data_IF_543179728187
#
_entry.id   IF_543179728187
#
_cell.length_a   1.000
_cell.length_b   1.000
_cell.length_c   1.000
_cell.angle_alpha   90.00
_cell.angle_beta   90.00
_cell.angle_gamma   90.00
#
_symmetry.space_group_name_H-M   'P 1'
#
loop_
_entity.id
_entity.type
_entity.pdbx_description
1 polymer ?
#
# COMPACT_ATOMS: atom_id res chain seq x y z
N UNK A 1 -55.94 -33.00 -58.56
CA UNK A 1 -56.03 -31.82 -57.94
C UNK A 1 -54.81 -32.20 -57.01
N UNK A 2 -53.34 -31.79 -57.00
CA UNK A 2 -52.60 -32.13 -55.96
C UNK A 2 -52.14 -30.62 -55.33
N UNK A 3 -53.04 -30.88 -53.79
CA UNK A 3 -52.40 -29.45 -52.86
C UNK A 3 -50.99 -29.47 -52.46
N UNK A 4 -50.03 -28.27 -52.56
CA UNK A 4 -48.64 -28.43 -52.30
C UNK A 4 -48.90 -27.66 -50.92
N UNK A 5 -48.91 -28.46 -49.97
CA UNK A 5 -48.43 -28.14 -48.86
C UNK A 5 -46.98 -27.36 -48.29
N UNK A 6 -47.12 -25.92 -48.45
CA UNK A 6 -45.87 -25.36 -47.53
C UNK A 6 -45.32 -25.22 -46.15
N UNK A 7 -44.36 -25.99 -45.83
CA UNK A 7 -44.20 -25.44 -44.37
C UNK A 7 -43.82 -24.15 -43.91
N UNK A 8 -44.75 -23.78 -42.60
CA UNK A 8 -44.64 -22.60 -42.26
C UNK A 8 -43.26 -22.53 -41.27
N UNK A 9 -42.13 -23.90 -40.76
CA UNK A 9 -41.90 -23.42 -40.04
C UNK A 9 -40.56 -22.71 -40.07
N UNK A 10 -39.79 -22.14 -41.22
CA UNK A 10 -38.31 -22.17 -41.18
C UNK A 10 -38.56 -20.47 -40.27
N UNK A 11 -39.22 -19.68 -40.40
CA UNK A 11 -39.49 -18.14 -39.90
C UNK A 11 -39.59 -18.07 -38.22
N UNK A 12 -39.91 -19.02 -37.51
CA UNK A 12 -40.00 -18.98 -36.08
C UNK A 12 -38.57 -19.16 -35.56
N UNK A 13 -37.55 -20.45 -36.32
CA UNK A 13 -36.60 -20.71 -35.79
C UNK A 13 -35.64 -19.30 -35.95
N UNK A 14 -35.37 -18.56 -37.18
CA UNK A 14 -34.34 -17.87 -37.15
C UNK A 14 -34.97 -16.65 -36.30
N UNK A 15 -36.29 -16.33 -35.93
CA UNK A 15 -36.60 -15.10 -34.71
C UNK A 15 -36.07 -15.62 -33.59
N UNK A 16 -36.05 -16.63 -33.32
CA UNK A 16 -35.60 -17.30 -31.88
C UNK A 16 -34.08 -17.18 -31.68
N UNK A 17 -33.19 -17.54 -32.68
CA UNK A 17 -31.98 -17.27 -32.78
C UNK A 17 -31.79 -15.96 -32.57
N UNK A 18 -32.25 -14.92 -33.04
CA UNK A 18 -32.00 -13.74 -33.01
C UNK A 18 -32.11 -13.01 -31.37
N UNK A 19 -33.19 -13.24 -31.03
CA UNK A 19 -33.33 -13.17 -29.57
C UNK A 19 -32.18 -13.39 -28.48
N UNK A 20 -32.33 -15.08 -28.77
CA UNK A 20 -30.91 -15.72 -28.16
C UNK A 20 -29.42 -14.93 -28.18
N UNK A 21 -29.07 -14.82 -29.37
CA UNK A 21 -28.00 -13.72 -29.55
C UNK A 21 -28.24 -12.31 -28.95
N UNK A 22 -28.95 -11.87 -28.97
CA UNK A 22 -29.71 -10.15 -28.60
C UNK A 22 -29.21 -10.60 -26.43
N UNK A 23 -30.05 -11.27 -26.07
CA UNK A 23 -30.46 -11.75 -25.25
C UNK A 23 -28.35 -11.85 -24.29
N UNK A 24 -27.58 -12.52 -24.79
CA UNK A 24 -26.45 -13.23 -24.62
C UNK A 24 -25.38 -11.71 -24.91
N UNK A 25 -25.59 -11.05 -26.24
CA UNK A 25 -24.66 -9.61 -25.68
C UNK A 25 -25.11 -8.67 -25.05
N UNK A 26 -26.66 -8.79 -24.72
CA UNK A 26 -26.73 -7.76 -23.64
C UNK A 26 -26.27 -8.01 -21.93
N UNK A 27 -26.22 -9.68 -22.17
CA UNK A 27 -25.63 -10.37 -20.54
C UNK A 27 -24.24 -10.11 -20.77
N UNK A 28 -23.77 -9.95 -21.95
CA UNK A 28 -21.90 -9.35 -21.63
C UNK A 28 -21.62 -8.30 -21.77
N UNK A 29 -22.46 -7.47 -21.78
CA UNK A 29 -22.43 -5.98 -21.41
C UNK A 29 -22.70 -5.31 -19.99
N UNK A 30 -23.30 -6.60 -19.02
CA UNK A 30 -23.64 -6.52 -18.04
C UNK A 30 -22.51 -6.43 -16.75
N UNK A 31 -21.16 -6.67 -17.02
CA UNK A 31 -20.63 -7.39 -16.19
C UNK A 31 -19.26 -6.58 -16.53
N UNK A 32 -19.51 -5.14 -16.56
CA UNK A 32 -18.07 -4.24 -16.48
C UNK A 32 -18.11 -4.47 -15.15
N UNK A 33 -17.53 -5.21 -14.54
CA UNK A 33 -16.35 -5.15 -13.16
C UNK A 33 -15.65 -3.12 -13.39
N UNK A 34 -16.53 -2.58 -12.42
CA UNK A 34 -15.46 -1.17 -11.53
C UNK A 34 -14.21 -1.75 -11.21
N UNK A 35 -12.99 -1.86 -12.26
CA UNK A 35 -11.86 -1.44 -12.37
C UNK A 35 -11.20 -0.50 -11.38
N UNK A 36 -11.43 -0.72 -10.21
CA UNK A 36 -10.38 0.41 -9.49
C UNK A 36 -9.27 0.72 -10.20
N UNK A 37 -8.90 1.96 -10.01
CA UNK A 37 -7.76 2.39 -10.65
C UNK A 37 -6.36 2.38 -10.18
N UNK A 38 -7.38 3.52 -8.85
CA UNK A 38 -6.25 3.44 -7.59
C UNK A 38 -6.45 2.35 -6.10
N UNK A 39 -5.52 1.97 -5.42
CA UNK A 39 -3.75 2.40 -5.52
C UNK A 39 -3.40 1.37 -6.63
N UNK A 40 -2.39 1.93 -7.58
CA UNK A 40 -1.49 1.35 -8.34
C UNK A 40 -0.73 0.10 -7.79
N UNK A 41 -0.50 0.28 -6.62
CA UNK A 41 0.55 -0.64 -6.08
C UNK A 41 0.17 -0.42 -4.30
N UNK A 42 0.99 -1.44 -4.06
CA UNK A 42 1.06 -1.66 -2.42
C UNK A 42 2.18 -1.65 -2.19
N UNK A 43 2.48 -1.16 -0.64
CA UNK A 43 4.10 -1.51 0.53
C UNK A 43 3.37 -2.17 1.69
N UNK A 44 3.66 -3.74 1.65
CA UNK A 44 3.86 -4.47 3.23
C UNK A 44 4.59 -3.68 4.12
N UNK A 45 4.34 -3.01 4.98
CA UNK A 45 4.52 -2.29 5.94
C UNK A 45 5.08 -3.18 7.09
N UNK A 46 6.37 -3.06 7.90
CA UNK A 46 6.77 -3.73 8.84
C UNK A 46 7.74 -2.65 9.78
N UNK A 47 7.44 -2.25 10.83
CA UNK A 47 7.47 -1.20 12.14
C UNK A 47 8.36 -1.49 12.99
N UNK A 48 9.31 -1.02 13.62
CA UNK A 48 9.89 -1.33 14.77
C UNK A 48 10.65 -0.28 15.53
N UNK A 49 9.82 0.12 17.07
CA UNK A 49 10.38 1.73 17.44
C UNK A 49 11.23 0.90 18.35
N UNK A 50 12.38 2.32 18.13
CA UNK A 50 13.57 1.81 18.78
C UNK A 50 13.46 2.44 19.92
N UNK A 51 13.81 1.89 21.34
CA UNK A 51 14.24 2.81 22.43
C UNK A 51 15.31 2.76 22.72
N UNK A 52 15.64 3.60 23.52
CA UNK A 52 17.27 3.91 24.34
C UNK A 52 16.95 2.71 25.60
N UNK A 53 18.03 2.10 26.46
CA UNK A 53 17.82 1.86 27.59
C UNK A 53 17.20 2.27 28.71
N UNK A 54 16.76 3.83 28.94
CA UNK A 54 15.58 4.46 29.64
C UNK A 54 14.23 4.29 29.42
N UNK A 55 14.27 3.52 27.59
CA UNK A 55 12.54 3.59 27.44
C UNK A 55 12.14 4.73 26.57
N UNK A 56 13.25 5.25 25.98
CA UNK A 56 13.10 6.33 25.42
C UNK A 56 12.84 6.47 23.70
N UNK A 57 12.04 6.59 23.24
CA UNK A 57 11.68 6.36 21.77
C UNK A 57 12.64 7.21 20.80
N UNK A 58 13.43 6.77 20.15
CA UNK A 58 14.47 7.44 19.56
C UNK A 58 14.06 7.33 17.89
N UNK A 59 13.34 6.48 17.60
CA UNK A 59 12.68 6.23 16.09
C UNK A 59 12.23 5.27 15.78
N UNK A 60 11.54 5.32 14.21
CA UNK A 60 11.55 3.85 13.78
C UNK A 60 11.79 3.59 12.74
N UNK A 61 12.44 2.27 12.66
CA UNK A 61 13.06 1.29 12.27
C UNK A 61 11.89 0.67 10.76
N UNK A 62 11.86 1.01 9.50
CA UNK A 62 10.62 0.47 8.78
C UNK A 62 11.37 -0.08 7.42
N UNK A 63 10.11 -1.20 7.33
CA UNK A 63 11.26 -2.20 6.31
C UNK A 63 9.56 -2.32 5.40
N UNK A 64 9.72 -1.83 4.21
CA UNK A 64 8.96 -1.70 2.74
C UNK A 64 9.03 -2.48 2.10
N UNK A 65 8.02 -3.67 2.16
CA UNK A 65 8.56 -4.51 1.14
C UNK A 65 7.07 -4.25 0.21
N UNK A 66 7.60 -4.18 -1.16
CA UNK A 66 6.92 -3.46 -2.53
C UNK A 66 6.18 -4.88 -3.45
N UNK A 67 4.89 -4.33 -3.79
CA UNK A 67 4.13 -5.02 -4.22
C UNK A 67 5.13 -5.96 -5.10
N UNK A 68 4.67 -7.85 -5.51
CA UNK A 68 5.39 -7.91 -6.70
C UNK A 68 5.69 -7.91 -7.72
N UNK A 69 4.68 -7.07 -8.69
CA UNK A 69 4.67 -6.50 -9.89
C UNK A 69 5.73 -5.47 -9.80
N UNK A 70 5.85 -4.52 -9.41
CA UNK A 70 6.33 -3.18 -9.34
C UNK A 70 8.23 -3.50 -8.74
N UNK A 71 7.76 -4.98 -8.11
CA UNK A 71 9.34 -5.02 -7.44
C UNK A 71 9.88 -6.33 -8.78
N UNK A 72 9.21 -6.71 -9.99
CA UNK A 72 9.70 -7.14 -11.08
C UNK A 72 9.82 -6.37 -11.93
N UNK A 73 9.29 -5.49 -12.19
CA UNK A 73 9.93 -4.16 -13.25
C UNK A 73 11.14 -3.71 -13.06
N UNK A 74 11.38 -3.08 -11.50
CA UNK A 74 12.49 -2.55 -10.98
C UNK A 74 13.52 -3.73 -11.23
N UNK A 75 13.41 -5.13 -11.03
CA UNK A 75 14.91 -5.73 -11.09
C UNK A 75 14.83 -5.53 -12.69
N UNK A 76 14.64 -5.94 -13.61
CA UNK A 76 14.24 -6.23 -14.66
C UNK A 76 15.21 -4.77 -15.46
N UNK A 77 14.30 -3.65 -15.01
CA UNK A 77 15.10 -2.30 -15.45
C UNK A 77 16.71 -2.26 -14.80
N UNK A 78 17.13 -2.59 -13.65
CA UNK A 78 18.15 -2.85 -12.93
C UNK A 78 19.36 -3.83 -13.86
N UNK A 79 18.68 -4.90 -14.17
CA UNK A 79 19.68 -5.82 -15.04
C UNK A 79 19.95 -5.07 -16.24
N UNK A 80 18.86 -4.46 -17.14
CA UNK A 80 19.06 -4.02 -18.25
C UNK A 80 20.20 -2.91 -18.01
N UNK A 81 19.98 -2.06 -17.02
CA UNK A 81 21.15 -0.79 -16.50
C UNK A 81 22.62 -1.17 -16.57
N UNK A 82 22.69 -2.06 -14.80
CA UNK A 82 23.47 -2.67 -14.34
C UNK A 82 24.30 -3.72 -14.83
N UNK A 83 23.57 -4.45 -15.89
CA UNK A 83 24.13 -5.65 -16.44
C UNK A 83 23.89 -7.26 -15.27
N UNK A 84 25.26 -7.36 -15.07
CA UNK A 84 25.31 -8.27 -13.62
C UNK A 84 25.32 -8.16 -12.22
N UNK A 85 25.58 -6.45 -12.25
CA UNK A 85 26.01 -5.84 -10.86
C UNK A 85 24.58 -5.62 -10.50
N UNK A 86 23.67 -6.39 -9.59
CA UNK A 86 22.38 -6.11 -9.49
C UNK A 86 22.52 -5.43 -7.91
N UNK A 87 23.48 -5.74 -7.07
CA UNK A 87 23.49 -4.99 -5.80
C UNK A 87 24.45 -3.53 -6.19
N UNK A 88 24.67 -3.05 -6.82
CA UNK A 88 25.25 -1.63 -6.99
C UNK A 88 24.03 -1.10 -7.78
N UNK A 89 23.03 -1.41 -8.37
CA UNK A 89 21.92 -1.09 -8.81
C UNK A 89 21.18 -0.61 -7.62
N UNK A 90 20.75 -1.54 -7.22
CA UNK A 90 19.84 -1.92 -5.45
C UNK A 90 20.31 -0.71 -4.54
N UNK A 91 21.48 -0.25 -4.34
CA UNK A 91 22.35 0.65 -3.39
C UNK A 91 22.10 1.89 -4.35
N UNK A 92 21.77 2.34 -5.22
CA UNK A 92 21.98 3.67 -6.39
C UNK A 92 20.60 3.68 -5.95
N UNK A 93 19.94 3.01 -6.19
CA UNK A 93 17.77 2.60 -6.23
C UNK A 93 17.65 3.04 -4.57
N UNK A 94 18.34 2.28 -3.53
CA UNK A 94 18.43 3.14 -2.30
C UNK A 94 18.21 4.47 -1.59
N UNK A 95 19.59 4.68 -2.25
CA UNK A 95 19.70 6.29 -2.16
C UNK A 95 18.74 7.10 -2.63
N UNK A 96 18.39 7.01 -4.34
CA UNK A 96 17.59 7.79 -4.94
C UNK A 96 15.93 7.50 -4.04
N UNK A 97 15.60 6.60 -3.10
CA UNK A 97 14.11 6.16 -2.95
C UNK A 97 13.81 7.14 -1.29
N UNK A 98 15.77 7.22 -0.54
CA UNK A 98 15.96 7.89 0.56
C UNK A 98 15.62 9.48 0.41
N UNK A 99 16.67 9.51 -0.88
CA UNK A 99 16.57 11.34 -1.47
C UNK A 99 15.32 11.97 -1.78
N UNK A 100 14.27 10.93 -2.63
CA UNK A 100 13.12 11.77 -3.36
C UNK A 100 12.19 11.94 -2.05
N UNK A 101 11.92 10.71 -0.93
CA UNK A 101 11.20 10.96 0.60
C UNK A 101 11.37 11.64 1.24
N UNK A 102 12.71 12.16 1.55
CA UNK A 102 13.38 13.25 2.27
C UNK A 102 12.29 14.37 2.44
N UNK A 103 12.29 14.93 1.58
CA UNK A 103 10.93 15.61 1.05
C UNK A 103 9.87 15.74 1.33
N UNK A 104 9.19 14.53 1.47
CA UNK A 104 7.69 14.26 1.98
C UNK A 104 8.15 13.32 3.37
N UNK A 105 8.67 13.62 3.97
CA UNK A 105 9.37 13.00 5.52
C UNK A 105 8.91 11.77 5.70
N UNK A 106 9.63 10.70 4.51
CA UNK A 106 9.56 9.53 4.39
C UNK A 106 7.70 8.61 4.45
N UNK A 107 6.60 9.66 4.15
CA UNK A 107 5.64 9.11 3.92
C UNK A 107 4.98 9.04 5.58
N UNK A 108 5.55 9.70 6.26
CA UNK A 108 5.17 9.28 7.66
C UNK A 108 5.16 9.97 8.68
N UNK A 109 4.15 10.12 9.52
CA UNK A 109 3.41 10.84 10.55
C UNK A 109 3.62 10.21 12.04
N UNK A 110 3.91 10.91 12.86
CA UNK A 110 4.64 10.67 14.38
C UNK A 110 3.52 10.99 15.22
N UNK A 111 2.82 10.99 16.30
CA UNK A 111 2.42 11.47 17.24
C UNK A 111 2.54 10.86 18.51
N UNK A 112 2.70 12.20 19.82
CA UNK A 112 3.07 11.48 21.14
C UNK A 112 2.17 12.21 21.93
N UNK A 113 1.01 11.56 22.02
CA UNK A 113 -0.05 12.38 23.18
C UNK A 113 -0.38 12.98 22.05
N UNK A 114 -1.18 12.97 20.35
CA UNK A 114 -2.07 13.37 20.00
C UNK A 114 -0.67 15.04 19.32
N UNK A 115 0.68 15.21 20.06
CA UNK A 115 1.00 16.06 19.06
C UNK A 115 2.08 15.94 18.55
N UNK A 116 2.20 16.29 17.35
CA UNK A 116 3.00 15.46 16.16
C UNK A 116 4.58 16.28 16.25
N UNK A 117 5.10 15.52 15.83
CA UNK A 117 6.51 15.20 16.17
C UNK A 117 7.61 15.07 15.05
N UNK A 118 8.43 16.09 14.88
CA UNK A 118 9.40 16.35 14.12
C UNK A 118 10.20 15.21 13.99
N UNK A 119 10.62 15.10 12.76
CA UNK A 119 11.45 13.44 12.00
C UNK A 119 12.84 14.19 12.13
N UNK A 120 13.80 13.41 11.86
CA UNK A 120 15.22 13.41 11.89
C UNK A 120 15.73 12.75 10.55
N UNK A 121 16.50 13.34 9.65
CA UNK A 121 17.02 12.76 8.71
C UNK A 121 17.47 11.29 8.33
N UNK A 122 17.33 10.22 7.57
CA UNK A 122 17.91 9.65 7.06
C UNK A 122 19.20 8.69 6.76
N UNK A 123 20.05 8.44 7.58
CA UNK A 123 21.00 8.15 7.37
C UNK A 123 21.53 6.58 7.15
N UNK A 124 20.90 6.06 8.14
CA UNK A 124 20.87 4.30 7.95
C UNK A 124 19.65 3.69 6.88
N UNK A 125 19.56 3.54 5.63
CA UNK A 125 19.03 2.38 5.14
C UNK A 125 19.31 1.55 4.08
N UNK A 126 18.54 0.44 3.71
CA UNK A 126 19.52 -0.01 2.52
C UNK A 126 18.09 -0.83 1.89
N UNK A 127 18.43 -1.01 0.45
CA UNK A 127 17.72 -1.54 -0.92
C UNK A 127 18.37 -2.96 -0.84
N UNK A 128 17.24 -4.05 -1.09
CA UNK A 128 17.44 -5.65 -1.38
C UNK A 128 16.42 -6.16 -1.73
N UNK A 129 16.99 -7.43 -2.49
CA UNK A 129 15.86 -8.20 -3.04
C UNK A 129 15.97 -9.53 -2.13
N UNK A 130 14.68 -9.41 -1.51
CA UNK A 130 14.03 -10.42 -0.87
C UNK A 130 12.83 -11.18 -0.91
N UNK A 131 12.71 -12.47 -0.90
CA UNK A 131 11.86 -13.82 -1.11
C UNK A 131 11.41 -12.58 -2.68
N UNK A 132 12.12 -12.67 -3.72
CA UNK A 132 11.47 -11.83 -5.32
C UNK A 132 10.80 -11.17 -5.25
N UNK A 133 11.45 -9.94 -3.98
CA UNK A 133 10.44 -8.72 -3.90
C UNK A 133 11.45 -7.65 -3.57
N UNK A 134 11.50 -6.59 -3.94
CA UNK A 134 11.81 -5.67 -3.54
C UNK A 134 11.78 -4.91 -2.15
N UNK A 135 12.94 -4.89 -1.37
CA UNK A 135 12.62 -4.24 0.07
C UNK A 135 13.52 -3.00 0.71
N UNK A 136 13.01 -2.21 1.11
CA UNK A 136 13.78 -0.92 1.40
C UNK A 136 13.54 -0.94 2.97
N UNK A 137 14.91 -0.71 3.63
CA UNK A 137 14.47 -0.96 4.74
C UNK A 137 15.49 0.22 5.44
N UNK A 138 14.99 1.54 6.38
CA UNK A 138 15.73 2.63 7.06
C UNK A 138 15.19 3.29 8.80
N UNK A 139 15.75 3.58 9.35
CA UNK A 139 15.76 4.49 9.99
C UNK A 139 15.58 5.41 10.09
N UNK A 140 14.06 6.32 10.30
CA UNK A 140 13.60 6.85 10.77
C UNK A 140 13.96 7.55 11.74
N UNK A 141 14.75 8.71 12.25
CA UNK A 141 15.02 9.47 13.28
C UNK A 141 14.13 10.34 14.06
N UNK A 142 13.34 10.43 15.31
CA UNK A 142 12.10 11.58 15.86
C UNK A 142 13.63 12.59 16.00
N UNK A 143 13.13 13.97 15.36
CA UNK A 143 14.22 14.81 16.35
C UNK A 143 14.29 15.17 17.49
N UNK A 144 13.47 14.94 18.15
CA UNK A 144 13.92 14.89 19.91
C UNK A 144 13.42 13.63 20.15
N UNK A 145 14.09 12.60 21.09
CA UNK A 145 13.42 11.52 21.42
C UNK A 145 12.61 11.67 22.34
N UNK A 146 11.49 10.96 22.51
CA UNK A 146 10.55 10.95 22.99
C UNK A 146 10.16 9.68 24.38
N UNK A 147 9.75 10.11 25.84
CA UNK A 147 9.72 8.90 26.99
C UNK A 147 8.51 8.33 26.32
N UNK A 148 8.48 7.09 26.56
CA UNK A 148 7.11 6.29 26.39
C UNK A 148 6.18 6.31 27.54
N UNK A 149 7.08 6.18 28.78
CA UNK A 149 6.16 5.83 30.32
C UNK A 149 4.83 6.90 30.49
N UNK A 150 3.69 6.11 30.42
CA UNK A 150 2.55 7.47 30.52
C UNK A 150 2.44 8.02 29.21
N UNK A 151 2.34 7.30 27.94
CA UNK A 151 2.35 8.20 26.71
C UNK A 151 1.94 7.01 25.66
N UNK A 152 1.34 7.59 24.86
CA UNK A 152 0.56 6.82 23.35
C UNK A 152 1.69 7.80 22.51
N UNK A 153 2.41 6.81 21.61
CA UNK A 153 2.68 7.58 20.51
C UNK A 153 2.15 6.61 18.98
N UNK A 154 1.41 7.15 18.11
CA UNK A 154 0.92 6.87 17.02
C UNK A 154 1.94 7.20 16.05
N UNK A 155 1.95 6.43 14.87
CA UNK A 155 2.43 6.73 13.84
C UNK A 155 1.29 6.34 12.53
N UNK A 156 1.60 7.02 11.49
CA UNK A 156 0.48 6.43 10.12
C UNK A 156 1.93 6.82 9.03
N UNK A 157 1.14 5.86 7.96
CA UNK A 157 2.71 5.81 6.73
C UNK A 157 1.10 5.67 5.56
N UNK A 158 2.01 6.59 4.95
CA UNK A 158 1.16 7.16 3.44
C UNK A 158 1.63 7.53 2.61
N UNK A 159 1.37 7.68 1.59
CA UNK A 159 1.55 8.34 -0.02
C UNK A 159 0.38 9.25 0.12
N UNK A 160 0.75 10.65 -0.04
CA UNK A 160 0.11 11.37 0.40
C UNK A 160 -0.96 11.69 -1.20
N UNK A 161 -0.81 11.03 -2.31
CA UNK A 161 -1.38 11.02 -2.81
C UNK A 161 -2.22 9.94 -3.37
N UNK A 162 -2.43 9.30 -2.68
CA UNK A 162 -2.78 7.67 -2.36
C UNK A 162 -2.57 7.17 -4.02
N UNK A 163 -1.74 7.11 -4.42
CA UNK A 163 -1.28 6.42 -5.60
C UNK A 163 -0.70 5.01 -5.49
N UNK A 164 -0.07 5.19 -3.76
CA UNK A 164 0.21 3.66 -3.55
C UNK A 164 -0.01 3.27 -1.98
N UNK A 165 -0.67 2.20 -2.14
CA UNK A 165 -1.35 1.73 -0.82
C UNK A 165 -0.26 1.02 0.44
N UNK A 166 -0.35 1.67 1.60
CA UNK A 166 0.52 1.17 2.28
C UNK A 166 0.39 0.69 3.55
N UNK A 167 -0.22 -0.41 3.65
CA UNK A 167 -0.70 -1.60 4.73
C UNK A 167 0.12 -2.46 5.56
N UNK A 168 0.31 -2.35 7.10
CA UNK A 168 1.11 -3.37 7.55
C UNK A 168 0.90 -5.01 7.54
N UNK A 169 2.08 -5.41 7.47
CA UNK A 169 1.93 -6.73 6.81
C UNK A 169 1.13 -7.36 7.66
N UNK A 170 0.34 -8.44 6.66
CA UNK A 170 -0.76 -9.42 7.60
C UNK A 170 -0.32 -10.40 7.25
N UNK A 171 -0.73 -11.80 8.21
CA UNK A 171 -0.67 -13.18 8.47
C UNK A 171 -2.44 -13.47 8.62
N UNK A 172 -3.00 -14.41 7.77
CA UNK A 172 -4.60 -15.11 7.63
C UNK A 172 -5.33 -13.54 8.19
N UNK A 173 -5.24 -12.45 6.95
CA UNK A 173 -5.78 -11.28 6.99
C UNK A 173 -5.93 -10.06 8.56
N UNK A 174 -4.91 -10.61 9.33
CA UNK A 174 -4.65 -9.29 10.45
C UNK A 174 -3.45 -9.24 10.59
N UNK A 175 -3.07 -8.09 11.00
CA UNK A 175 -1.67 -7.71 11.18
C UNK A 175 -0.82 -8.68 12.15
N UNK A 176 0.27 -8.88 11.14
CA UNK A 176 1.41 -10.16 11.81
C UNK A 176 1.90 -9.48 12.69
N UNK A 177 2.20 -10.41 13.99
CA UNK A 177 3.16 -10.00 14.84
C UNK A 177 4.74 -9.78 14.73
N UNK A 178 4.90 -9.58 13.16
CA UNK A 178 6.12 -8.57 13.38
C UNK A 178 5.75 -7.41 12.36
N UNK A 179 3.88 -7.18 12.39
CA UNK A 179 4.00 -5.77 11.67
C UNK A 179 4.31 -4.46 12.44
N UNK A 180 4.23 -4.89 13.72
CA UNK A 180 4.58 -3.85 14.35
C UNK A 180 5.46 -4.51 15.80
N UNK A 181 6.16 -3.97 16.08
CA UNK A 181 7.24 -4.37 17.26
C UNK A 181 7.83 -3.36 18.18
N UNK A 182 7.91 -3.57 19.22
CA UNK A 182 8.61 -2.52 20.32
C UNK A 182 9.70 -2.97 20.83
N UNK A 183 11.23 -2.48 20.67
CA UNK A 183 12.59 -2.90 20.99
C UNK A 183 12.68 -2.48 22.18
N UNK A 184 12.82 -3.35 23.12
CA UNK A 184 13.11 -2.58 24.91
C UNK A 184 12.43 -3.37 25.69
N UNK A 185 12.65 -3.10 26.75
CA UNK A 185 11.45 -3.59 27.86
C UNK A 185 10.39 -2.82 28.36
N UNK A 186 10.14 -1.38 27.90
CA UNK A 186 8.91 -0.99 28.36
C UNK A 186 7.43 -1.88 28.22
N UNK A 187 7.32 -1.61 29.69
CA UNK A 187 5.35 -2.58 29.96
C UNK A 187 4.18 -1.62 28.43
N UNK A 188 4.54 -1.85 26.92
CA UNK A 188 3.44 -1.15 26.19
C UNK A 188 2.39 -2.29 25.32
N UNK A 189 1.50 -2.02 25.23
CA UNK A 189 0.32 -2.63 24.49
C UNK A 189 0.59 -1.98 22.98
N UNK A 190 0.81 -2.90 21.92
CA UNK A 190 0.56 -2.66 20.73
C UNK A 190 -0.49 -2.86 19.88
N UNK A 191 -0.77 -1.93 19.11
CA UNK A 191 -2.10 -2.55 18.07
C UNK A 191 -1.71 -1.73 16.91
N UNK A 192 -2.40 -2.37 15.30
CA UNK A 192 -2.52 -1.56 14.48
C UNK A 192 -3.86 -1.60 14.18
N UNK A 193 -4.20 0.12 14.06
CA UNK A 193 -5.93 0.47 13.63
C UNK A 193 -6.15 0.31 12.32
N UNK A 194 -7.12 -0.52 11.41
CA UNK A 194 -7.63 -0.14 10.15
C UNK A 194 -7.79 1.40 10.24
N UNK A 195 -7.74 1.34 9.05
CA UNK A 195 -8.05 3.14 7.94
C UNK A 195 -9.90 2.94 8.30
N UNK A 196 -10.36 3.80 8.39
CA UNK A 196 -11.80 4.36 8.38
C UNK A 196 -12.29 4.82 7.70
N UNK A 197 -12.25 5.38 6.54
CA UNK A 197 -12.38 6.13 5.02
C UNK A 197 -13.74 6.06 5.25
N UNK A 198 -14.44 8.19 5.25
CA UNK A 198 -15.42 8.13 4.94
C UNK A 198 -16.02 7.73 3.36
N UNK A 199 -17.35 7.07 3.12
CA UNK A 199 -17.53 6.54 2.03
C UNK A 199 -17.55 7.74 0.72
N UNK A 200 -17.27 9.15 1.10
CA UNK A 200 -16.93 9.78 -0.14
C UNK A 200 -15.98 9.73 -0.49
N UNK A 201 -14.91 9.49 0.35
CA UNK A 201 -13.65 9.95 -0.24
C UNK A 201 -13.34 8.36 -0.69
N UNK A 202 -13.60 7.60 -0.29
CA UNK A 202 -13.80 6.20 -1.07
C UNK A 202 -14.31 6.02 -2.28
N UNK A 203 -15.41 6.71 -2.63
CA UNK A 203 -15.84 7.06 -3.73
C UNK A 203 -15.04 8.01 -4.59
N UNK A 204 -13.70 8.69 -4.09
CA UNK A 204 -13.00 10.25 -4.75
C UNK A 204 -12.14 9.07 -5.20
N UNK A 205 -11.78 8.33 -4.51
CA UNK A 205 -10.58 7.57 -4.72
C UNK A 205 -10.51 6.47 -5.93
N UNK A 206 -12.27 5.89 -5.81
CA UNK A 206 -12.44 5.31 -6.84
C UNK A 206 -12.36 5.53 -8.16
N UNK A 207 -12.62 7.21 -8.00
CA UNK A 207 -12.98 7.68 -9.54
C UNK A 207 -11.76 8.19 -10.19
N UNK A 208 -10.44 8.16 -9.37
CA UNK A 208 -9.56 8.48 -10.24
C UNK A 208 -9.46 7.92 -11.32
N UNK A 209 -8.34 8.38 -12.64
CA UNK A 209 -8.07 7.62 -13.96
C UNK A 209 -7.08 6.99 -13.48
N UNK A 210 -6.41 6.12 -14.30
CA UNK A 210 -4.79 5.31 -14.08
C UNK A 210 -3.95 6.56 -13.93
N UNK A 211 -3.92 7.51 -14.88
CA UNK A 211 -2.74 8.42 -14.36
C UNK A 211 -3.07 9.52 -13.69
N UNK A 212 -4.33 9.92 -13.32
CA UNK A 212 -4.23 10.53 -11.92
C UNK A 212 -3.75 10.06 -10.82
N UNK A 213 -3.68 10.92 -9.96
CA UNK A 213 -3.15 11.47 -8.44
C UNK A 213 -4.10 11.91 -7.18
N UNK A 214 -4.44 11.25 -6.58
CA UNK A 214 -5.12 12.05 -5.49
C UNK A 214 -5.04 13.77 -5.71
N UNK A 215 -5.86 14.09 -4.67
CA UNK A 215 -5.75 15.40 -3.86
C UNK A 215 -4.55 15.13 -2.95
N UNK A 216 -3.72 16.08 -2.87
CA UNK A 216 -2.55 15.83 -1.40
C UNK A 216 -3.11 15.85 -0.32
N UNK A 217 -2.71 14.41 0.64
CA UNK A 217 -3.69 14.35 1.92
C UNK A 217 -4.84 13.31 1.66
N UNK A 218 -4.93 13.05 0.58
CA UNK A 218 -5.77 11.78 0.42
C UNK A 218 -5.46 10.52 1.12
N UNK A 219 -4.35 10.14 0.91
CA UNK A 219 -3.93 8.95 1.48
C UNK A 219 -3.69 9.01 2.84
N UNK A 220 -3.87 10.21 4.08
CA UNK A 220 -4.32 9.80 5.32
C UNK A 220 -5.18 9.27 5.81
N UNK A 221 -6.42 9.68 5.22
CA UNK A 221 -7.63 8.79 5.38
C UNK A 221 -7.46 7.04 5.24
N UNK A 222 -6.74 6.63 4.03
CA UNK A 222 -6.74 4.84 3.94
C UNK A 222 -5.45 4.74 4.81
N UNK A 223 -4.67 5.90 5.11
CA UNK A 223 -3.84 4.72 6.36
C UNK A 223 -4.33 4.45 7.69
N UNK A 224 -3.47 3.41 7.72
CA UNK A 224 -3.77 2.53 8.75
C UNK A 224 -2.90 3.19 10.02
N UNK A 225 -3.02 2.72 11.96
CA UNK A 225 -2.78 3.72 12.40
C UNK A 225 -2.03 2.56 13.68
N UNK A 226 -0.55 2.83 13.56
CA UNK A 226 0.50 1.68 14.39
C UNK A 226 0.32 2.34 15.87
N UNK A 227 -0.29 1.93 16.67
CA UNK A 227 -0.14 2.87 18.35
C UNK A 227 0.95 1.86 19.22
N UNK A 228 1.17 2.84 20.20
CA UNK A 228 2.33 2.06 21.23
C UNK A 228 1.79 3.10 22.68
N UNK A 229 0.96 1.97 23.74
CA UNK A 229 0.35 2.76 24.54
C UNK A 229 1.27 2.31 25.74
N UNK A 230 1.98 2.83 26.29
CA UNK A 230 2.74 2.55 27.60
C UNK A 230 1.89 3.04 29.18
N UNK A 231 2.28 2.14 30.29
CA UNK A 231 1.82 2.90 31.69
C UNK A 231 2.77 3.50 32.33
#
# INVERSE_FOLDING_TARGET
>A
VTGVFHPLGSSLNKLRSYWVVLAIGVCSTLNSSLVLAHPHGWIDLSVRVITNDEGIATGLHQTWRMDPFYSLVVFEELQQVQGSNLQEGLDQLGSDIRDNLSQQHYFTEIRVNGEPQALGEVSEYTALERDGRLTFMFILPLATPQPLAGRMLEYQVFDPTYYIEVVHEEEDGAPSEQALILYGEPDCRLSVLPADPDPELVMQAALLDVDETGESGLGRHFAETGRIECD
#
